data_IF_671238646335
#
_entry.id   IF_671238646335
#
_cell.length_a   1.000
_cell.length_b   1.000
_cell.length_c   1.000
_cell.angle_alpha   90.00
_cell.angle_beta   90.00
_cell.angle_gamma   90.00
#
_symmetry.space_group_name_H-M   'P 1'
#
loop_
_entity.id
_entity.type
_entity.pdbx_description
1 polymer ?
#
# COMPACT_ATOMS: atom_id res chain seq x y z
N UNK A 1 10.17 -16.62 -9.18
CA UNK A 1 9.34 -14.77 -9.40
C UNK A 1 8.36 -14.06 -8.26
N UNK A 2 8.64 -12.85 -7.99
CA UNK A 2 7.41 -12.45 -6.94
C UNK A 2 6.70 -11.48 -7.88
N UNK A 3 5.37 -11.50 -7.70
CA UNK A 3 4.54 -10.55 -8.08
C UNK A 3 3.53 -9.52 -7.28
N UNK A 4 3.56 -8.43 -7.59
CA UNK A 4 2.37 -7.40 -7.35
C UNK A 4 1.38 -7.68 -7.84
N UNK A 5 0.01 -7.53 -6.91
CA UNK A 5 -1.28 -6.96 -7.49
C UNK A 5 -1.26 -5.53 -7.89
N UNK A 6 -1.88 -5.69 -9.46
CA UNK A 6 -2.43 -4.05 -9.54
C UNK A 6 -4.11 -4.23 -9.90
N UNK A 7 -4.45 -3.30 -9.45
CA UNK A 7 -6.03 -3.62 -9.88
C UNK A 7 -6.67 -1.67 -10.07
N UNK A 8 -7.27 -2.00 -10.92
CA UNK A 8 -8.22 -0.72 -11.48
C UNK A 8 -9.70 -0.55 -10.18
N UNK A 9 -9.84 -0.07 -9.83
CA UNK A 9 -10.63 0.20 -8.38
C UNK A 9 -10.23 -0.85 -7.20
N UNK A 10 -11.28 -1.15 -6.21
CA UNK A 10 -11.20 -2.16 -5.34
C UNK A 10 -11.95 -3.19 -5.61
N UNK A 11 -12.88 -3.77 -6.58
CA UNK A 11 -13.26 -4.33 -6.74
C UNK A 11 -13.04 -5.38 -7.86
N UNK A 12 -12.54 -4.91 -8.28
CA UNK A 12 -11.53 -5.30 -9.57
C UNK A 12 -10.39 -6.68 -9.24
N UNK A 13 -10.96 -7.65 -10.04
CA UNK A 13 -10.14 -8.92 -9.88
C UNK A 13 -8.34 -8.55 -10.25
N UNK A 14 -7.79 -7.69 -10.41
CA UNK A 14 -6.66 -7.41 -10.77
C UNK A 14 -5.51 -8.14 -11.75
N UNK A 15 -4.62 -7.84 -12.05
CA UNK A 15 -3.53 -8.33 -12.67
C UNK A 15 -2.44 -8.63 -12.03
N UNK A 16 -1.17 -9.86 -11.54
CA UNK A 16 -0.29 -10.20 -10.92
C UNK A 16 0.88 -9.77 -11.80
N UNK A 17 1.54 -8.55 -11.69
CA UNK A 17 2.64 -8.16 -12.81
C UNK A 17 3.88 -8.64 -12.00
N UNK A 18 5.17 -9.10 -12.79
CA UNK A 18 6.43 -9.30 -12.20
C UNK A 18 6.66 -8.28 -11.20
N UNK A 19 7.06 -8.46 -10.25
CA UNK A 19 8.26 -7.32 -8.79
C UNK A 19 9.16 -6.55 -9.56
N UNK A 20 10.04 -7.54 -10.60
CA UNK A 20 10.58 -6.45 -11.17
C UNK A 20 10.47 -5.24 -12.24
N UNK A 21 9.49 -5.99 -12.64
CA UNK A 21 8.57 -4.45 -13.93
C UNK A 21 9.09 -3.52 -13.12
N UNK A 22 9.06 -2.38 -14.74
CA UNK A 22 9.18 -0.98 -14.81
C UNK A 22 7.91 -0.65 -14.31
N UNK A 23 8.22 0.23 -13.39
CA UNK A 23 6.39 0.72 -12.80
C UNK A 23 6.30 2.10 -13.37
N UNK A 24 7.31 2.84 -13.90
CA UNK A 24 7.17 4.10 -14.89
C UNK A 24 6.29 3.30 -16.48
N UNK A 25 6.88 2.26 -16.56
CA UNK A 25 6.17 1.98 -17.87
C UNK A 25 5.00 1.81 -18.00
N UNK A 26 4.43 0.98 -16.53
CA UNK A 26 2.78 0.24 -16.24
C UNK A 26 2.20 1.65 -16.10
N UNK A 27 2.79 2.40 -15.59
CA UNK A 27 2.31 4.08 -15.26
C UNK A 27 1.51 4.67 -16.45
N UNK A 28 2.34 4.86 -17.54
CA UNK A 28 2.23 5.05 -18.93
C UNK A 28 0.82 4.24 -19.53
N UNK A 29 0.60 3.06 -19.15
CA UNK A 29 -0.70 2.30 -19.50
C UNK A 29 -1.70 2.72 -18.71
N UNK A 30 -1.90 3.28 -17.52
CA UNK A 30 -2.98 3.29 -17.10
C UNK A 30 -4.16 4.75 -17.65
N UNK A 31 -5.36 4.22 -16.87
CA UNK A 31 -6.26 5.06 -17.64
C UNK A 31 -6.34 6.76 -16.86
N UNK A 32 -6.61 7.66 -17.53
CA UNK A 32 -6.67 8.96 -16.43
C UNK A 32 -8.17 9.13 -15.91
N UNK A 33 -7.94 9.14 -14.88
CA UNK A 33 -9.25 9.46 -14.07
C UNK A 33 -9.74 8.14 -13.39
N UNK A 34 -9.07 7.23 -13.26
CA UNK A 34 -8.98 6.21 -12.72
C UNK A 34 -8.29 5.93 -11.74
N UNK A 35 -8.74 5.07 -10.34
CA UNK A 35 -7.65 5.27 -9.47
C UNK A 35 -7.33 3.93 -9.74
N UNK A 36 -5.69 3.48 -8.92
CA UNK A 36 -5.37 2.05 -9.22
C UNK A 36 -4.71 2.10 -8.33
N UNK A 37 -4.44 0.44 -7.35
CA UNK A 37 -4.11 0.47 -6.30
C UNK A 37 -2.92 -0.75 -6.77
N UNK A 38 -1.67 -1.00 -5.92
CA UNK A 38 -0.55 -1.51 -6.33
C UNK A 38 -0.73 -2.64 -4.50
N UNK A 39 -0.78 -3.91 -4.84
CA UNK A 39 0.10 -4.23 -3.36
C UNK A 39 0.90 -4.04 -2.73
N UNK A 40 1.05 -3.65 -1.58
CA UNK A 40 2.48 -4.02 -0.55
C UNK A 40 3.04 -5.47 -0.15
N UNK A 41 1.85 -6.11 -0.75
CA UNK A 41 2.70 -7.80 -0.51
C UNK A 41 2.79 -8.20 -1.58
N UNK A 42 3.63 -9.41 -1.83
CA UNK A 42 4.44 -10.33 -2.81
C UNK A 42 3.73 -11.17 -2.92
N UNK A 43 3.34 -11.71 -4.08
CA UNK A 43 3.14 -12.85 -5.04
C UNK A 43 3.81 -14.19 -4.95
N UNK A 44 4.19 -15.03 -5.10
CA UNK A 44 4.94 -15.96 -5.47
C UNK A 44 4.56 -16.97 -6.89
N UNK A 45 4.95 -18.10 -7.38
CA UNK A 45 4.69 -18.70 -8.46
C UNK A 45 3.39 -19.81 -8.16
N UNK A 46 3.61 -19.84 -6.95
CA UNK A 46 2.41 -20.84 -6.43
C UNK A 46 0.93 -19.77 -6.83
N UNK A 47 1.15 -18.35 -6.16
CA UNK A 47 0.03 -18.00 -5.79
C UNK A 47 -0.42 -17.31 -7.26
N UNK A 48 0.26 -17.08 -8.37
CA UNK A 48 -0.16 -16.83 -9.75
C UNK A 48 -0.35 -17.72 -10.08
N UNK A 49 -0.43 -19.02 -9.95
CA UNK A 49 -0.51 -20.05 -10.79
C UNK A 49 -2.18 -20.24 -10.46
N UNK A 50 -2.49 -20.03 -8.85
CA UNK A 50 -3.88 -20.57 -8.40
C UNK A 50 -4.85 -19.29 -8.62
N UNK A 51 -3.95 -18.08 -9.22
CA UNK A 51 -4.81 -16.98 -8.87
C UNK A 51 -5.30 -17.06 -10.89
N UNK A 52 -4.21 -17.31 -11.62
CA UNK A 52 -4.45 -17.73 -13.39
C UNK A 52 -6.22 -18.69 -13.15
N UNK A 53 -6.02 -19.34 -12.03
CA UNK A 53 -6.61 -20.75 -12.29
C UNK A 53 -8.35 -20.91 -11.62
N UNK A 54 -8.42 -19.53 -11.25
CA UNK A 54 -8.96 -19.41 -9.91
C UNK A 54 -9.46 -18.29 -10.25
N UNK A 55 -9.23 -16.96 -10.41
CA UNK A 55 -9.68 -15.51 -10.97
C UNK A 55 -9.23 -15.06 -9.87
N UNK A 56 -9.10 -15.29 -8.46
CA UNK A 56 -9.01 -14.29 -7.55
C UNK A 56 -8.23 -14.61 -6.31
N UNK A 57 -8.13 -13.67 -5.59
CA UNK A 57 -6.85 -13.65 -4.54
C UNK A 57 -7.56 -14.91 -3.56
N UNK A 58 -8.81 -14.99 -3.21
CA UNK A 58 -9.06 -15.50 -1.99
C UNK A 58 -8.77 -16.99 -1.83
N UNK A 59 -8.58 -17.26 -0.48
CA UNK A 59 -7.78 -18.49 -0.03
C UNK A 59 -6.24 -18.02 -0.66
N UNK A 60 -5.92 -17.30 -0.71
CA UNK A 60 -4.14 -17.22 -1.35
C UNK A 60 -3.81 -16.69 0.17
N UNK A 61 -2.46 -17.39 0.74
CA UNK A 61 -2.13 -17.18 2.35
C UNK A 61 -0.57 -17.37 2.00
N UNK A 62 0.05 -16.69 3.20
CA UNK A 62 1.35 -16.96 2.79
C UNK A 62 2.15 -15.68 1.86
N UNK A 63 1.56 -14.35 1.49
CA UNK A 63 2.44 -13.43 0.83
C UNK A 63 3.28 -12.46 1.83
N UNK A 64 3.89 -12.00 1.38
CA UNK A 64 5.16 -11.75 1.83
C UNK A 64 4.93 -10.03 1.63
N UNK A 65 5.95 -9.57 2.78
CA UNK A 65 6.14 -7.92 2.41
C UNK A 65 7.80 -7.45 2.91
N UNK A 66 7.99 -6.48 2.25
CA UNK A 66 9.14 -5.71 2.50
C UNK A 66 9.35 -4.61 3.05
N UNK A 67 7.90 -4.51 3.58
CA UNK A 67 7.40 -3.25 4.21
C UNK A 67 6.55 -3.25 5.30
N UNK A 68 6.81 -1.89 6.12
CA UNK A 68 5.46 -2.07 6.79
C UNK A 68 5.05 -0.76 6.85
N UNK A 69 3.39 -0.80 6.87
CA UNK A 69 2.57 0.23 6.53
C UNK A 69 2.22 1.19 7.59
N UNK A 70 1.63 2.02 8.32
CA UNK A 70 0.46 2.59 9.07
C UNK A 70 0.01 3.65 8.34
N UNK A 71 -1.36 3.21 8.75
CA UNK A 71 -2.03 4.37 8.43
C UNK A 71 -3.28 5.09 9.57
N UNK A 72 -2.76 6.78 9.50
CA UNK A 72 -2.84 7.50 10.75
C UNK A 72 -4.00 8.43 9.86
N UNK A 73 -5.35 7.69 10.16
CA UNK A 73 -6.09 8.47 9.20
C UNK A 73 -7.18 9.38 10.85
N UNK A 74 -7.74 10.61 10.58
CA UNK A 74 -8.59 11.42 10.82
C UNK A 74 -10.15 11.23 10.25
N UNK A 75 -10.46 11.29 11.34
CA UNK A 75 -12.22 11.67 10.70
C UNK A 75 -13.01 12.18 12.27
N UNK A 76 -13.03 13.81 12.14
CA UNK A 76 -14.02 14.70 12.75
C UNK A 76 -15.57 13.89 12.97
N UNK A 77 -15.48 13.92 14.67
CA UNK A 77 -16.79 13.24 15.20
C UNK A 77 -17.31 14.83 16.12
N UNK A 78 -16.39 15.67 16.23
CA UNK A 78 -16.96 16.39 17.19
C UNK A 78 -15.70 18.09 16.77
N UNK A 79 -16.33 19.16 17.01
CA UNK A 79 -15.82 20.62 16.55
C UNK A 79 -14.84 20.91 16.65
N UNK A 80 -14.28 20.19 18.07
CA UNK A 80 -13.07 20.14 18.62
C UNK A 80 -11.66 19.33 18.60
N UNK A 81 -12.20 18.48 16.65
CA UNK A 81 -11.19 17.41 17.03
C UNK A 81 -10.47 18.20 15.73
N UNK A 82 -9.30 17.72 15.61
CA UNK A 82 -8.71 18.38 14.73
C UNK A 82 -7.52 17.48 14.02
N UNK A 83 -7.32 17.93 12.91
CA UNK A 83 -6.30 16.83 11.80
C UNK A 83 -5.02 16.77 12.11
N UNK A 84 -4.35 17.61 12.75
CA UNK A 84 -3.08 17.65 13.36
C UNK A 84 -2.52 16.61 14.29
N UNK A 85 -3.65 15.75 14.71
CA UNK A 85 -3.75 15.06 16.17
C UNK A 85 -3.14 13.77 15.15
N UNK A 86 -3.43 13.25 14.24
CA UNK A 86 -3.35 12.51 13.21
C UNK A 86 -1.58 12.72 12.92
N UNK A 87 -0.80 13.88 12.56
CA UNK A 87 0.17 14.46 12.17
C UNK A 87 0.74 14.00 13.12
N UNK A 88 0.78 14.28 14.54
CA UNK A 88 1.54 14.48 15.82
C UNK A 88 1.67 12.50 16.24
N UNK A 89 0.65 11.93 15.80
CA UNK A 89 0.75 10.23 16.48
C UNK A 89 1.66 9.91 14.91
N UNK A 90 1.65 10.24 13.92
CA UNK A 90 2.77 9.82 12.58
C UNK A 90 4.24 10.33 13.11
N UNK A 91 4.32 11.40 13.48
CA UNK A 91 5.69 12.70 14.25
C UNK A 91 6.29 11.60 15.33
N UNK A 92 4.99 10.61 16.16
CA UNK A 92 5.72 10.30 17.45
C UNK A 92 5.68 8.79 17.53
N UNK A 93 5.42 8.18 16.02
CA UNK A 93 5.97 6.93 15.33
C UNK A 93 7.14 6.63 14.47
N UNK A 94 7.61 7.64 14.10
CA UNK A 94 8.69 8.27 13.25
C UNK A 94 9.68 8.05 14.30
N UNK A 95 9.51 8.98 15.93
CA UNK A 95 10.54 9.28 16.40
C UNK A 95 10.55 8.02 16.83
N UNK A 96 10.23 7.13 17.29
CA UNK A 96 10.29 5.67 17.94
C UNK A 96 10.68 4.60 16.98
N UNK A 97 10.56 5.08 16.14
CA UNK A 97 11.33 3.84 14.67
C UNK A 97 12.84 4.07 14.74
N UNK A 98 13.08 5.68 14.88
CA UNK A 98 14.19 6.33 14.90
C UNK A 98 15.49 5.95 15.68
N UNK A 99 14.34 5.84 17.22
CA UNK A 99 15.24 5.36 18.52
C UNK A 99 15.18 3.99 18.58
N UNK A 100 14.50 3.13 17.60
CA UNK A 100 14.96 1.30 17.38
C UNK A 100 15.96 1.24 16.32
N UNK A 101 16.64 2.20 15.71
CA UNK A 101 17.64 2.08 15.08
C UNK A 101 17.18 2.21 13.50
N UNK A 102 15.82 2.28 12.87
CA UNK A 102 15.40 2.52 11.44
C UNK A 102 16.22 3.57 11.38
N UNK A 103 17.07 3.63 9.90
CA UNK A 103 17.08 5.17 9.62
C UNK A 103 16.00 5.69 8.98
N UNK A 104 16.15 7.05 9.00
CA UNK A 104 15.36 8.00 8.33
C UNK A 104 15.00 7.82 7.07
N UNK A 105 15.94 7.50 5.98
CA UNK A 105 16.08 7.52 4.84
C UNK A 105 15.20 5.85 4.46
N UNK A 106 14.89 5.05 5.41
CA UNK A 106 14.10 4.12 5.32
C UNK A 106 12.10 4.47 5.55
N UNK A 107 12.36 5.52 5.91
CA UNK A 107 11.09 5.76 6.74
C UNK A 107 10.34 7.27 5.27
N UNK A 108 9.14 7.09 5.20
CA UNK A 108 8.85 7.49 4.16
C UNK A 108 7.04 7.99 4.61
N UNK A 109 6.92 8.94 4.65
CA UNK A 109 5.17 9.83 4.66
C UNK A 109 4.51 10.08 3.67
N UNK A 110 3.02 9.70 3.36
CA UNK A 110 2.51 10.15 2.55
C UNK A 110 1.04 11.34 2.95
N UNK A 111 0.83 12.51 2.80
CA UNK A 111 -0.29 12.56 3.36
C UNK A 111 -1.17 12.37 2.19
N UNK A 112 -2.44 11.77 2.64
CA UNK A 112 -3.79 11.14 1.32
C UNK A 112 -4.27 12.01 1.02
N UNK A 113 -4.05 13.05 1.15
CA UNK A 113 -4.69 14.13 0.51
C UNK A 113 -6.85 14.65 0.83
N UNK A 114 -6.90 13.93 2.32
CA UNK A 114 -7.88 13.80 2.88
C UNK A 114 -7.89 13.97 4.32
N UNK A 115 -7.77 12.48 4.82
CA UNK A 115 -8.04 12.54 6.22
C UNK A 115 -6.74 12.06 6.80
N UNK A 116 -5.74 11.93 6.12
CA UNK A 116 -4.84 11.31 7.24
C UNK A 116 -3.29 11.58 6.41
N UNK A 117 -1.81 10.38 7.30
CA UNK A 117 -1.15 10.43 6.98
C UNK A 117 -0.53 8.68 6.98
N UNK A 118 0.12 8.04 5.80
CA UNK A 118 0.85 6.74 5.46
C UNK A 118 2.34 7.24 5.70
#
# INVERSE_FOLDING_TARGET
MQYYRLTEGTSDKGTLIPATTDLSQVYKTLKPNKDYYLSIFKFNEEHKKRFDEVGSIAGITDVTTNKLVWDFDFTPKKPEDNPELAREEAISLIDRLQTQGYSKENIKVFFSGNKGFE
#
